data_IF_064360706370
#
_entry.id   IF_064360706370
#
_cell.length_a   1.000
_cell.length_b   1.000
_cell.length_c   1.000
_cell.angle_alpha   90.00
_cell.angle_beta   90.00
_cell.angle_gamma   90.00
#
_symmetry.space_group_name_H-M   'P 1'
#
loop_
_entity.id
_entity.type
_entity.pdbx_description
1 polymer ?
#
# COMPACT_ATOMS: atom_id res chain seq x y z
N UNK A 1 -36.43 -4.85 -3.65
CA UNK A 1 -34.75 -5.05 -3.14
C UNK A 1 -34.14 -3.61 -2.80
N UNK A 2 -33.11 -3.82 -1.50
CA UNK A 2 -32.56 -2.72 -1.29
C UNK A 2 -32.12 -2.02 -2.50
N UNK A 3 -31.72 -0.64 -2.52
CA UNK A 3 -30.63 -0.16 -3.64
C UNK A 3 -29.36 -0.22 -2.92
N UNK A 4 -28.68 -0.93 -4.19
CA UNK A 4 -27.46 -1.47 -3.76
C UNK A 4 -26.39 -0.23 -3.61
N UNK A 5 -26.91 0.68 -4.17
CA UNK A 5 -26.13 2.38 -4.46
C UNK A 5 -26.03 2.53 -2.75
N UNK A 6 -26.25 2.04 -2.16
CA UNK A 6 -26.25 2.86 -0.24
C UNK A 6 -25.21 2.32 0.47
N UNK A 7 -24.31 1.20 -0.12
CA UNK A 7 -23.48 0.74 0.56
C UNK A 7 -21.92 1.26 0.06
N UNK A 8 -21.51 2.47 -0.74
CA UNK A 8 -20.25 2.64 -1.72
C UNK A 8 -19.84 3.63 -0.89
N UNK A 9 -18.37 3.20 -0.54
CA UNK A 9 -17.35 4.01 0.06
C UNK A 9 -18.02 5.64 -0.22
N UNK A 10 -18.42 6.65 0.37
CA UNK A 10 -17.80 8.08 0.35
C UNK A 10 -16.05 8.47 0.37
N UNK A 11 -15.43 8.58 -0.69
CA UNK A 11 -13.95 8.89 -0.17
C UNK A 11 -13.56 9.67 -0.03
N UNK A 12 -14.64 11.08 0.06
CA UNK A 12 -14.42 12.15 0.80
C UNK A 12 -14.60 11.97 2.30
N UNK A 13 -15.82 11.39 2.73
CA UNK A 13 -15.86 11.36 4.36
C UNK A 13 -14.29 10.54 4.97
N UNK A 14 -14.26 9.30 3.95
CA UNK A 14 -12.61 8.46 4.14
C UNK A 14 -11.75 9.30 4.24
N UNK A 15 -11.41 10.07 3.39
CA UNK A 15 -10.04 11.11 3.37
C UNK A 15 -10.26 11.96 4.50
N UNK A 16 -11.16 12.12 5.46
CA UNK A 16 -11.31 13.15 6.50
C UNK A 16 -10.92 12.55 7.90
N UNK A 17 -11.79 11.13 8.04
CA UNK A 17 -11.62 10.11 8.49
C UNK A 17 -10.18 9.60 8.72
N UNK A 18 -9.58 9.36 8.04
CA UNK A 18 -8.06 9.40 7.81
C UNK A 18 -7.05 10.49 7.94
N UNK A 19 -7.65 11.65 7.82
CA UNK A 19 -7.28 13.03 8.59
C UNK A 19 -6.85 13.05 9.68
N UNK A 20 -8.19 12.88 10.58
CA UNK A 20 -8.69 12.42 11.79
C UNK A 20 -8.01 11.87 12.80
N UNK A 21 -7.61 10.47 12.42
CA UNK A 21 -6.32 9.48 12.92
C UNK A 21 -5.30 9.88 12.55
N UNK A 22 -5.00 10.71 11.24
CA UNK A 22 -3.57 11.15 11.51
C UNK A 22 -3.14 12.10 12.29
N UNK A 23 -4.06 13.17 12.58
CA UNK A 23 -3.96 14.24 14.11
C UNK A 23 -3.77 13.76 15.33
N UNK A 24 -4.06 12.94 15.81
CA UNK A 24 -4.14 12.01 16.56
C UNK A 24 -2.57 11.22 16.91
N UNK A 25 -1.97 11.42 16.20
CA UNK A 25 -0.43 10.94 16.11
C UNK A 25 0.27 11.88 16.69
N UNK A 26 1.50 11.74 16.87
CA UNK A 26 2.42 12.77 17.49
C UNK A 26 2.49 13.94 16.87
N UNK A 27 2.37 15.24 16.37
CA UNK A 27 2.47 15.98 16.01
C UNK A 27 3.95 16.41 15.19
N UNK A 28 5.10 16.34 15.87
CA UNK A 28 6.25 16.31 15.68
C UNK A 28 6.53 15.51 14.49
N UNK A 29 5.59 14.60 14.36
CA UNK A 29 6.13 13.40 13.44
C UNK A 29 5.36 13.26 11.73
N UNK A 30 4.25 14.08 12.06
CA UNK A 30 3.33 14.54 10.54
C UNK A 30 3.71 15.04 9.42
N UNK A 31 5.03 15.78 9.52
CA UNK A 31 5.91 16.76 8.57
C UNK A 31 7.32 15.98 7.96
N UNK A 32 6.97 14.79 6.78
CA UNK A 32 8.06 14.12 6.54
C UNK A 32 8.96 15.50 5.16
N UNK A 33 8.22 16.45 4.68
CA UNK A 33 9.04 17.75 4.59
C UNK A 33 10.01 18.50 4.90
N UNK A 34 9.65 18.32 6.58
CA UNK A 34 10.39 18.44 7.56
C UNK A 34 11.71 18.09 8.09
N UNK A 35 11.78 16.85 8.11
CA UNK A 35 12.67 15.96 8.19
C UNK A 35 13.77 15.74 7.29
N UNK A 36 15.34 16.25 7.86
CA UNK A 36 16.68 15.85 7.24
C UNK A 36 17.02 14.54 6.15
N UNK A 37 17.37 14.36 5.69
CA UNK A 37 18.00 12.92 4.92
C UNK A 37 18.58 12.20 5.64
N UNK A 38 19.38 12.64 6.91
CA UNK A 38 20.12 12.03 8.06
C UNK A 38 18.78 11.50 8.85
N UNK A 39 17.86 12.29 9.33
CA UNK A 39 16.59 12.04 10.07
C UNK A 39 15.88 10.61 9.29
N UNK A 40 15.56 10.86 7.80
CA UNK A 40 14.99 10.06 7.25
C UNK A 40 15.40 8.74 7.49
N UNK A 41 17.01 8.44 6.94
CA UNK A 41 17.85 7.19 7.13
C UNK A 41 17.79 6.84 8.77
N UNK A 42 17.76 7.63 9.66
CA UNK A 42 17.36 7.17 11.07
C UNK A 42 16.51 7.19 11.79
N UNK A 43 15.19 7.05 11.13
CA UNK A 43 13.55 7.18 11.28
C UNK A 43 13.65 5.67 11.73
N UNK A 44 12.56 5.72 12.93
CA UNK A 44 12.32 4.20 13.60
C UNK A 44 10.80 4.64 14.27
N UNK A 45 9.77 3.95 13.77
CA UNK A 45 8.64 3.51 14.51
C UNK A 45 8.68 3.82 15.88
N UNK A 46 7.47 3.80 16.57
CA UNK A 46 7.04 3.96 18.62
C UNK A 46 7.54 2.79 18.96
N UNK A 47 7.80 1.78 17.88
CA UNK A 47 8.84 0.22 19.00
C UNK A 47 10.33 -0.02 18.23
N UNK A 48 10.57 1.67 17.89
CA UNK A 48 12.06 1.52 17.39
C UNK A 48 12.57 0.94 16.27
N UNK A 49 11.98 -0.07 15.44
CA UNK A 49 11.68 -0.60 14.35
C UNK A 49 12.22 0.51 13.06
N UNK A 50 12.81 -0.40 12.28
CA UNK A 50 13.80 0.30 10.89
C UNK A 50 12.94 -1.14 9.84
N UNK A 51 12.27 -0.22 8.76
CA UNK A 51 12.24 -1.18 7.63
C UNK A 51 13.05 -0.69 6.79
N UNK A 52 13.54 -1.31 5.45
CA UNK A 52 14.14 -0.63 4.31
C UNK A 52 13.23 0.26 3.37
N UNK A 53 12.18 0.18 3.20
CA UNK A 53 11.23 0.63 2.92
C UNK A 53 11.08 2.07 3.49
N UNK A 54 11.14 2.37 4.38
CA UNK A 54 10.91 3.53 5.25
C UNK A 54 11.65 5.28 4.71
N UNK A 55 12.72 4.50 4.00
CA UNK A 55 13.55 5.78 3.46
C UNK A 55 13.26 6.05 2.44
N UNK A 56 12.95 5.68 1.48
CA UNK A 56 12.31 5.71 -0.37
C UNK A 56 10.85 6.00 0.13
N UNK A 57 10.13 5.88 0.91
CA UNK A 57 8.50 6.15 1.40
C UNK A 57 8.90 7.93 2.39
N UNK A 58 9.38 7.59 2.92
CA UNK A 58 9.92 9.29 3.65
C UNK A 58 10.32 10.49 2.80
N UNK A 59 10.85 9.51 1.87
CA UNK A 59 11.54 11.05 1.06
C UNK A 59 10.63 10.73 0.14
N UNK A 60 9.87 10.48 -0.73
CA UNK A 60 8.56 10.16 -1.42
C UNK A 60 7.54 11.60 -0.54
N UNK A 61 6.99 10.89 0.33
CA UNK A 61 6.23 12.00 1.36
C UNK A 61 6.89 13.37 1.55
N UNK A 62 7.89 13.55 1.93
CA UNK A 62 8.71 14.55 2.13
C UNK A 62 9.38 15.72 1.13
N UNK A 63 8.92 15.28 -0.41
CA UNK A 63 9.99 15.69 -1.45
C UNK A 63 11.12 15.81 -0.93
N UNK A 64 11.66 15.22 -0.68
CA UNK A 64 12.87 15.50 -0.33
C UNK A 64 14.52 14.71 -1.38
N UNK A 65 15.75 15.52 -1.24
CA UNK A 65 16.19 14.42 -1.91
C UNK A 65 16.76 12.57 -1.87
N UNK A 66 17.21 12.14 -2.52
CA UNK A 66 16.71 10.66 -2.50
C UNK A 66 18.24 10.49 -1.70
N UNK A 67 18.40 9.67 -0.98
CA UNK A 67 19.61 8.85 -0.41
C UNK A 67 19.96 7.62 -1.47
N UNK A 68 21.03 6.87 -1.28
CA UNK A 68 21.84 5.99 -2.69
C UNK A 68 20.96 4.84 -2.01
N UNK A 69 20.52 4.17 -3.29
CA UNK A 69 19.60 3.11 -3.20
C UNK A 69 20.50 1.73 -2.83
N UNK A 70 19.91 0.61 -1.90
CA UNK A 70 20.58 -0.05 -1.39
C UNK A 70 21.37 -1.08 -2.67
N UNK A 71 22.16 -1.92 -2.98
CA UNK A 71 22.20 -2.83 -4.24
C UNK A 71 21.05 -4.49 -3.78
N UNK A 72 20.35 -4.58 -2.75
CA UNK A 72 20.37 -5.74 -2.36
C UNK A 72 18.57 -5.50 -2.01
N UNK A 73 18.36 -4.08 -2.77
CA UNK A 73 17.00 -3.65 -2.80
C UNK A 73 16.13 -5.32 -2.98
N UNK A 74 14.74 -5.04 -2.16
CA UNK A 74 13.50 -6.35 -2.91
C UNK A 74 12.73 -5.58 -3.40
N UNK A 75 11.95 -6.31 -4.18
CA UNK A 75 10.86 -5.87 -5.38
C UNK A 75 10.22 -4.61 -4.91
N UNK A 76 9.63 -4.56 -4.02
CA UNK A 76 8.77 -3.63 -3.06
C UNK A 76 9.41 -2.16 -2.97
N UNK A 77 10.89 -2.64 -2.24
CA UNK A 77 11.46 -1.42 -2.11
C UNK A 77 12.12 -0.60 -3.21
N UNK A 78 12.12 -1.57 -4.60
CA UNK A 78 12.58 -0.77 -6.00
C UNK A 78 11.20 -0.17 -6.55
N UNK A 79 10.24 -0.78 -6.37
CA UNK A 79 8.90 0.05 -6.61
C UNK A 79 8.87 1.67 -5.79
N UNK A 80 9.28 1.47 -4.72
CA UNK A 80 9.28 2.87 -3.93
C UNK A 80 10.35 3.89 -4.44
N UNK A 81 11.52 3.15 -4.77
CA UNK A 81 13.09 4.06 -5.42
C UNK A 81 12.54 4.09 -7.02
N UNK A 82 11.54 3.22 -7.37
CA UNK A 82 11.11 4.12 -8.62
C UNK A 82 10.44 5.54 -8.87
N UNK A 83 9.79 5.83 -7.93
CA UNK A 83 9.74 7.23 -7.47
C UNK A 83 10.40 8.39 -7.53
N UNK A 84 11.85 8.11 -7.27
CA UNK A 84 12.98 8.86 -7.23
C UNK A 84 13.91 9.14 -8.29
N UNK A 85 13.87 7.85 -8.49
CA UNK A 85 15.27 7.36 -10.00
C UNK A 85 14.37 6.34 -10.98
N UNK A 86 14.48 7.21 -12.11
CA UNK A 86 13.75 7.11 -13.58
C UNK A 86 14.60 5.68 -14.45
N UNK A 87 15.70 5.21 -13.51
CA UNK A 87 16.47 4.52 -14.29
C UNK A 87 16.22 2.80 -13.95
N UNK A 88 14.98 2.58 -13.15
CA UNK A 88 14.82 1.24 -11.93
C UNK A 88 13.67 1.42 -13.88
N UNK A 89 13.86 -0.11 -13.55
CA UNK A 89 12.62 -0.68 -14.88
C UNK A 89 11.97 -1.35 -13.75
N UNK A 90 10.55 -0.32 -14.04
CA UNK A 90 9.40 -1.34 -12.99
C UNK A 90 9.08 -2.33 -13.99
N UNK A 91 8.97 -2.52 -14.88
CA UNK A 91 8.22 -3.47 -16.37
C UNK A 91 8.95 -4.68 -16.38
N UNK A 92 10.42 -4.98 -15.43
CA UNK A 92 11.33 -5.21 -15.22
C UNK A 92 10.82 -6.38 -14.22
N UNK A 93 10.88 -5.24 -13.05
CA UNK A 93 10.43 -5.60 -11.41
C UNK A 93 9.60 -6.42 -11.61
N UNK A 94 8.43 -6.13 -12.28
CA UNK A 94 7.22 -6.77 -12.31
C UNK A 94 7.58 -8.41 -13.12
N UNK A 95 7.99 -8.59 -14.51
CA UNK A 95 7.95 -9.42 -15.19
C UNK A 95 8.88 -10.73 -14.38
N UNK A 96 10.04 -10.24 -13.35
CA UNK A 96 11.00 -11.27 -13.34
C UNK A 96 10.52 -11.91 -11.70
N UNK A 97 9.22 -11.29 -10.73
CA UNK A 97 8.95 -11.18 -9.67
C UNK A 97 6.95 -11.81 -9.60
N UNK A 98 6.67 -11.85 -10.79
CA UNK A 98 5.76 -12.11 -10.20
C UNK A 98 5.40 -13.79 -10.32
N UNK A 99 3.93 -13.50 -9.70
CA UNK A 99 3.67 -15.23 -9.35
C UNK A 99 3.39 -16.23 -10.40
N UNK A 100 3.89 -17.64 -10.47
CA UNK A 100 3.64 -18.31 -11.03
C UNK A 100 2.41 -18.88 -11.50
N UNK A 101 1.76 -19.11 -12.50
CA UNK A 101 0.07 -19.33 -12.67
C UNK A 101 0.22 -20.48 -12.64
N UNK A 102 -1.05 -20.27 -11.59
CA UNK A 102 -1.92 -21.54 -10.36
C UNK A 102 -2.51 -22.05 -11.91
N UNK A 103 -2.58 -23.18 -11.78
CA UNK A 103 -3.17 -24.10 -12.62
C UNK A 103 -4.59 -24.13 -12.13
N UNK A 104 -5.83 -23.47 -13.01
CA UNK A 104 -6.85 -23.11 -12.82
C UNK A 104 -7.81 -24.39 -13.06
N UNK A 105 -7.36 -25.45 -13.49
CA UNK A 105 -8.09 -27.15 -13.84
C UNK A 105 -8.11 -27.33 -12.29
N UNK A 106 -7.23 -26.63 -11.13
CA UNK A 106 -7.83 -27.17 -9.88
C UNK A 106 -8.52 -25.96 -9.17
N UNK A 107 -8.71 -24.75 -9.39
CA UNK A 107 -9.42 -24.37 -9.00
C UNK A 107 -10.83 -23.60 -9.38
N UNK A 108 -12.01 -24.44 -9.21
CA UNK A 108 -12.76 -24.26 -9.79
C UNK A 108 -13.97 -22.80 -9.16
N UNK A 109 -13.09 -21.82 -8.58
CA UNK A 109 -13.55 -20.76 -8.06
C UNK A 109 -13.10 -19.38 -8.16
N UNK A 110 -12.06 -19.39 -7.82
CA UNK A 110 -11.36 -18.00 -8.72
C UNK A 110 -11.70 -17.50 -10.02
N UNK A 111 -12.38 -16.35 -9.23
CA UNK A 111 -13.14 -15.49 -10.46
C UNK A 111 -11.89 -14.39 -10.60
N UNK A 112 -11.19 -14.38 -11.06
CA UNK A 112 -10.18 -13.42 -11.64
C UNK A 112 -9.50 -13.19 -10.95
N UNK A 113 -8.11 -13.22 -11.04
CA UNK A 113 -6.55 -12.80 -10.63
C UNK A 113 -5.38 -13.57 -11.34
N UNK A 114 -4.10 -12.50 -11.43
CA UNK A 114 -3.23 -12.54 -11.99
C UNK A 114 -2.14 -13.00 -10.75
N UNK A 115 -2.89 -13.33 -9.63
CA UNK A 115 -2.25 -13.61 -8.29
C UNK A 115 -1.67 -12.15 -7.53
N UNK A 116 -1.09 -12.21 -6.30
CA UNK A 116 -0.08 -11.18 -5.61
C UNK A 116 0.60 -10.21 -6.61
N UNK A 117 1.00 -9.36 -6.33
CA UNK A 117 2.07 -8.35 -7.23
C UNK A 117 3.27 -9.35 -7.53
N UNK A 118 3.69 -9.70 -6.58
CA UNK A 118 5.43 -10.49 -6.43
C UNK A 118 4.51 -12.02 -5.69
N UNK A 119 5.73 -12.64 -6.18
CA UNK A 119 5.60 -14.34 -5.72
C UNK A 119 5.89 -14.69 -4.31
N UNK A 120 5.10 -15.13 -3.56
CA UNK A 120 5.28 -15.79 -1.99
C UNK A 120 6.78 -16.07 -1.53
N UNK A 121 7.17 -16.98 -2.71
CA UNK A 121 8.39 -17.82 -2.68
C UNK A 121 9.43 -16.83 -2.10
N UNK A 122 9.35 -15.23 -2.69
CA UNK A 122 10.57 -14.30 -2.60
C UNK A 122 10.98 -13.88 -1.08
N UNK A 123 9.84 -14.38 -0.27
CA UNK A 123 9.80 -13.72 1.10
C UNK A 123 10.00 -15.25 2.35
N UNK A 124 10.16 -14.87 3.12
CA UNK A 124 10.54 -16.15 4.36
C UNK A 124 9.05 -16.69 4.80
N UNK A 125 8.05 -15.07 4.97
CA UNK A 125 6.86 -16.13 5.68
C UNK A 125 5.95 -15.26 5.23
N UNK A 126 4.27 -15.60 4.90
CA UNK A 126 3.24 -15.40 4.79
C UNK A 126 3.05 -13.67 5.27
N UNK A 127 3.13 -13.14 6.40
CA UNK A 127 2.99 -11.83 6.90
C UNK A 127 3.92 -11.13 5.96
N UNK A 128 5.65 -11.18 6.26
CA UNK A 128 6.61 -10.36 5.36
C UNK A 128 6.27 -10.48 3.90
N UNK A 129 5.94 -11.45 3.35
CA UNK A 129 5.18 -10.98 1.75
C UNK A 129 3.97 -10.47 1.56
N UNK A 130 3.10 -10.94 2.30
CA UNK A 130 1.87 -9.57 2.34
C UNK A 130 1.97 -8.19 2.41
N UNK A 131 3.15 -7.86 3.48
CA UNK A 131 3.12 -6.53 3.92
C UNK A 131 4.21 -6.20 2.34
N UNK A 132 4.97 -6.75 2.03
CA UNK A 132 5.90 -6.40 1.02
C UNK A 132 4.85 -6.37 -0.43
N UNK A 133 4.09 -7.69 -0.66
CA UNK A 133 3.05 -7.16 -1.46
C UNK A 133 2.22 -5.93 -1.71
N UNK A 134 1.71 -5.55 -0.69
CA UNK A 134 0.53 -3.87 -0.23
C UNK A 134 1.83 -3.44 -0.11
N UNK A 135 2.81 -3.24 0.36
CA UNK A 135 3.67 -2.09 0.39
C UNK A 135 3.75 -1.42 -1.13
N UNK A 136 4.42 -2.81 -2.23
CA UNK A 136 4.68 -2.57 -3.23
C UNK A 136 3.18 -2.25 -4.03
N UNK A 137 2.34 -3.24 -4.32
CA UNK A 137 0.78 -2.43 -4.36
C UNK A 137 0.58 -1.00 -4.12
N UNK A 138 0.76 -0.22 -2.97
CA UNK A 138 1.20 1.00 -2.72
C UNK A 138 2.05 2.26 -3.56
N UNK A 139 3.36 1.47 -3.77
CA UNK A 139 3.86 2.13 -4.70
C UNK A 139 3.59 1.97 -6.09
N UNK A 140 3.25 1.25 -6.39
CA UNK A 140 2.83 0.75 -8.23
C UNK A 140 1.51 1.81 -8.59
N UNK A 141 0.74 1.82 -7.68
CA UNK A 141 -0.39 3.33 -7.95
C UNK A 141 0.02 4.49 -7.61
N UNK A 142 1.39 5.13 -7.04
CA UNK A 142 1.48 6.17 -7.49
C UNK A 142 2.29 6.21 -9.00
N UNK A 143 3.02 5.18 -9.20
CA UNK A 143 4.14 4.99 -10.54
C UNK A 143 3.25 5.25 -11.76
N UNK A 144 2.13 4.36 -11.38
CA UNK A 144 1.37 4.52 -12.60
C UNK A 144 0.37 5.72 -12.71
N UNK A 145 0.10 6.46 -11.73
CA UNK A 145 -0.71 7.73 -12.04
C UNK A 145 0.72 8.70 -12.20
N UNK A 146 1.77 8.77 -11.92
CA UNK A 146 2.93 9.53 -12.40
C UNK A 146 3.25 9.11 -14.00
N UNK A 147 3.38 7.96 -14.42
CA UNK A 147 3.48 7.65 -15.20
C UNK A 147 2.59 7.64 -16.64
N UNK A 148 1.45 7.90 -16.13
CA UNK A 148 -0.08 7.52 -16.75
C UNK A 148 -0.24 6.37 -17.44
N UNK A 149 0.54 5.20 -16.78
CA UNK A 149 0.40 3.50 -17.17
C UNK A 149 -1.32 2.82 -16.75
N UNK A 150 -2.12 3.03 -17.65
CA UNK A 150 -3.35 2.09 -17.73
C UNK A 150 -3.09 1.43 -17.19
N UNK A 151 -2.19 -0.06 -17.54
CA UNK A 151 -2.12 -1.14 -17.96
C UNK A 151 -1.62 -1.42 -16.47
N UNK A 152 -0.46 -0.66 -15.56
CA UNK A 152 0.13 -0.65 -14.15
C UNK A 152 -1.08 -0.30 -13.12
N UNK A 153 -2.01 0.47 -13.72
CA UNK A 153 -3.33 0.71 -12.91
C UNK A 153 -4.37 -0.38 -13.17
N UNK A 154 -4.46 -0.88 -14.24
CA UNK A 154 -5.58 -2.38 -14.25
C UNK A 154 -4.64 -3.53 -13.11
N UNK A 155 -3.60 -3.45 -13.06
CA UNK A 155 -2.69 -4.36 -12.55
C UNK A 155 -2.94 -4.30 -11.10
N UNK A 156 -2.65 -2.87 -10.63
CA UNK A 156 -3.10 -2.87 -9.25
C UNK A 156 -4.69 -3.13 -8.62
N UNK A 157 -5.08 -2.86 -9.31
CA UNK A 157 -7.08 -2.94 -9.21
C UNK A 157 -6.71 -4.62 -9.32
N UNK A 158 -6.53 -5.44 -10.45
CA UNK A 158 -6.28 -6.50 -10.44
C UNK A 158 -6.10 -7.43 -9.17
N UNK A 159 -5.24 -7.23 -8.68
CA UNK A 159 -3.77 -7.82 -7.40
C UNK A 159 -4.80 -6.99 -6.33
N UNK A 160 -5.43 -5.88 -5.78
CA UNK A 160 -6.08 -6.18 -5.15
C UNK A 160 -7.50 -6.83 -4.98
N UNK A 161 -7.99 -6.46 -5.94
CA UNK A 161 -9.71 -7.61 -5.72
C UNK A 161 -8.92 -9.30 -5.22
N UNK A 162 -7.91 -9.49 -5.82
CA UNK A 162 -7.12 -11.15 -5.61
C UNK A 162 -6.70 -10.98 -4.01
N UNK A 163 -6.13 -9.80 -3.33
CA UNK A 163 -5.88 -9.55 -2.44
C UNK A 163 -7.41 -10.00 -0.87
N UNK A 164 -8.47 -9.66 -1.46
CA UNK A 164 -9.98 -9.60 -1.09
C UNK A 164 -10.57 -10.91 -1.08
N UNK A 165 -10.13 -11.55 -2.29
CA UNK A 165 -10.31 -12.74 -2.18
C UNK A 165 -9.79 -13.82 -1.87
N UNK A 166 -8.59 -13.90 -1.68
CA UNK A 166 -7.45 -14.90 -1.35
C UNK A 166 -6.61 -14.46 -0.16
N UNK A 167 -6.31 -13.54 0.61
CA UNK A 167 -5.75 -13.11 1.29
C UNK A 167 -6.41 -12.63 2.49
N UNK A 168 -6.17 -12.93 3.74
CA UNK A 168 -6.69 -12.48 4.75
C UNK A 168 -5.82 -10.79 5.33
N UNK A 169 -6.45 -9.90 5.44
CA UNK A 169 -5.93 -8.82 6.03
C UNK A 169 -5.67 -8.54 7.52
N UNK A 170 -5.55 -9.75 8.33
CA UNK A 170 -5.40 -9.63 9.30
C UNK A 170 -3.69 -11.06 9.28
N UNK A 171 -3.37 -10.81 8.41
CA UNK A 171 -1.87 -11.78 8.26
C UNK A 171 -0.40 -10.78 8.35
N UNK A 172 -0.75 -9.87 9.77
CA UNK A 172 0.44 -9.32 10.35
C UNK A 172 0.85 -8.38 9.69
N UNK A 173 0.16 -7.38 8.88
CA UNK A 173 0.91 -6.29 8.27
C UNK A 173 1.01 -5.30 9.61
N UNK A 174 0.13 -4.79 10.30
CA UNK A 174 -0.40 -4.18 10.72
C UNK A 174 0.42 -2.29 10.76
N UNK A 175 0.60 -2.17 9.61
CA UNK A 175 0.40 -1.08 8.23
C UNK A 175 -0.82 -1.27 7.29
N UNK A 176 -1.61 -0.11 7.30
CA UNK A 176 -2.49 0.39 6.40
C UNK A 176 -1.84 0.39 4.55
N UNK A 177 -1.03 -0.56 4.26
CA UNK A 177 -0.37 -0.14 3.04
C UNK A 177 -1.33 -0.28 1.96
N UNK A 178 -1.82 0.51 0.79
CA UNK A 178 -2.54 0.43 -0.34
C UNK A 178 -4.01 0.99 0.28
N UNK A 179 -4.64 0.96 1.51
CA UNK A 179 -5.96 1.01 1.98
C UNK A 179 -6.79 1.94 0.97
N UNK A 180 -5.97 3.05 0.58
CA UNK A 180 -6.44 3.71 -0.72
C UNK A 180 -7.05 2.99 -1.88
N UNK A 181 -6.50 2.21 -2.13
CA UNK A 181 -6.70 1.27 -3.37
C UNK A 181 -7.60 0.37 -2.78
N UNK A 182 -8.24 -0.21 -1.88
CA UNK A 182 -9.18 -1.22 -1.81
C UNK A 182 -10.54 0.02 -1.80
N UNK A 183 -10.33 0.56 -0.91
CA UNK A 183 -11.67 1.71 -0.93
C UNK A 183 -12.07 2.21 -2.08
N UNK A 184 -10.74 2.21 -3.27
CA UNK A 184 -11.38 2.95 -4.65
C UNK A 184 -11.99 1.43 -5.31
N UNK A 185 -11.31 0.45 -5.15
CA UNK A 185 -12.01 -0.60 -5.52
C UNK A 185 -13.04 -1.05 -4.58
N UNK A 186 -13.37 -0.83 -3.87
CA UNK A 186 -14.74 -0.62 -3.36
C UNK A 186 -15.98 0.13 -3.74
N UNK A 187 -15.80 1.59 -3.96
CA UNK A 187 -16.48 2.48 -4.87
C UNK A 187 -16.49 2.43 -5.55
N UNK A 188 -15.74 1.62 -7.09
CA UNK A 188 -15.93 1.77 -8.29
C UNK A 188 -16.13 0.08 -9.27
N UNK A 189 -15.70 -0.94 -7.64
CA UNK A 189 -16.18 -2.51 -8.33
C UNK A 189 -17.26 -2.76 -8.22
N UNK A 190 -17.94 -2.17 -6.93
CA UNK A 190 -19.17 -2.98 -5.69
C UNK A 190 -19.16 -4.20 -5.82
N UNK A 191 -17.49 -4.18 -4.90
CA UNK A 191 -17.33 -5.03 -3.96
C UNK A 191 -16.97 -4.92 -2.45
N UNK A 192 -18.05 -5.32 -2.04
CA UNK A 192 -18.25 -5.30 -0.46
C UNK A 192 -17.17 -5.80 0.46
N UNK A 193 -16.70 -6.94 -0.10
CA UNK A 193 -15.00 -7.37 0.44
C UNK A 193 -13.67 -6.53 0.22
N UNK A 194 -13.68 -5.54 -0.44
CA UNK A 194 -13.18 -4.33 -0.82
C UNK A 194 -13.22 -3.81 0.67
N UNK A 195 -14.09 -2.77 0.75
CA UNK A 195 -14.31 -2.15 1.98
C UNK A 195 -14.08 -3.00 3.45
N UNK A 196 -14.53 -3.89 3.44
CA UNK A 196 -13.97 -4.84 4.63
C UNK A 196 -12.33 -5.04 5.10
N UNK A 197 -11.69 -5.28 4.06
CA UNK A 197 -10.64 -5.03 3.88
C UNK A 197 -9.79 -4.18 4.38
N UNK A 198 -9.89 -3.10 3.58
CA UNK A 198 -9.92 -1.61 3.89
C UNK A 198 -10.06 -0.99 5.80
N UNK A 199 -11.11 -1.04 6.34
CA UNK A 199 -11.64 -1.19 7.62
C UNK A 199 -10.40 -2.22 8.28
N UNK A 200 -10.40 -3.37 7.63
CA UNK A 200 -9.52 -4.33 8.60
C UNK A 200 -7.82 -3.94 8.67
N UNK A 201 -7.23 -3.64 7.40
CA UNK A 201 -6.05 -2.82 7.18
C UNK A 201 -6.03 -1.43 8.15
N UNK A 202 -6.69 -0.71 8.90
CA UNK A 202 -7.09 0.39 9.26
C UNK A 202 -6.93 -0.23 10.65
N UNK A 203 -8.21 -0.98 10.85
CA UNK A 203 -7.96 -1.70 12.93
C UNK A 203 -7.03 -1.88 13.09
N UNK A 204 -6.29 -3.30 12.02
CA UNK A 204 -5.03 -3.40 12.86
C UNK A 204 -4.11 -3.02 13.00
N UNK A 205 -3.43 -1.46 12.34
CA UNK A 205 -2.93 -0.71 12.88
C UNK A 205 -2.97 0.29 13.61
N UNK A 206 -4.33 0.10 14.35
CA UNK A 206 -4.72 0.95 15.60
C UNK A 206 -4.61 -0.07 16.88
N UNK A 207 -4.76 -1.43 16.44
CA UNK A 207 -5.15 -1.73 17.78
C UNK A 207 -3.93 -2.15 19.18
N UNK A 208 -2.57 -1.74 18.67
CA UNK A 208 -1.66 -1.58 19.99
C UNK A 208 -1.75 -0.58 20.73
N UNK A 209 -1.43 0.71 19.93
CA UNK A 209 -2.00 1.76 20.21
C UNK A 209 -3.34 2.65 21.29
N UNK A 210 -4.39 2.07 20.22
CA UNK A 210 -5.42 2.98 20.05
C UNK A 210 -5.44 4.28 18.96
N UNK A 211 -4.39 4.00 18.36
CA UNK A 211 -3.95 5.09 17.63
C UNK A 211 -2.91 4.95 16.25
N UNK A 212 -2.96 5.46 15.29
CA UNK A 212 -1.61 4.86 14.50
C UNK A 212 -0.16 5.48 14.89
N UNK A 213 0.60 4.30 14.94
CA UNK A 213 2.05 4.64 14.98
C UNK A 213 2.89 5.51 14.41
N UNK A 214 3.77 6.06 14.58
CA UNK A 214 4.55 7.12 13.95
C UNK A 214 4.27 6.78 12.12
N UNK A 215 4.61 5.52 11.90
CA UNK A 215 5.06 4.89 10.50
C UNK A 215 3.45 5.16 9.66
N UNK A 216 2.44 4.26 10.87
CA UNK A 216 1.19 4.24 10.04
C UNK A 216 0.45 5.28 9.80
N UNK A 217 0.77 6.68 10.61
CA UNK A 217 0.14 7.21 10.89
C UNK A 217 0.82 8.04 8.96
N UNK A 218 2.20 8.00 8.84
CA UNK A 218 2.76 8.52 7.20
C UNK A 218 1.80 7.87 6.11
N UNK A 219 1.52 6.45 6.59
CA UNK A 219 0.96 5.83 5.14
C UNK A 219 -0.39 6.15 5.36
N UNK A 220 -0.71 6.53 6.74
CA UNK A 220 -2.65 6.78 6.07
C UNK A 220 -2.52 8.58 6.08
N UNK A 221 -1.59 8.94 5.66
CA UNK A 221 -1.40 11.00 5.47
C UNK A 221 -1.61 10.94 4.15
N UNK A 222 -0.98 9.51 3.13
CA UNK A 222 -0.66 9.50 2.03
C UNK A 222 -1.81 8.94 1.35
N UNK A 223 -2.23 7.99 2.05
CA UNK A 223 -3.70 7.28 1.47
C UNK A 223 -4.81 8.59 1.67
N UNK A 224 -4.90 9.72 2.65
CA UNK A 224 -5.64 10.32 2.20
C UNK A 224 -5.10 11.19 1.16
N UNK A 225 -4.51 11.74 1.06
CA UNK A 225 -4.25 12.52 -0.05
C UNK A 225 -4.19 11.85 -1.34
N UNK A 226 -3.96 10.36 -1.62
CA UNK A 226 -4.63 9.81 -2.87
C UNK A 226 -6.28 9.84 -2.90
N UNK A 227 -6.92 9.85 -1.80
CA UNK A 227 -8.35 9.93 -1.88
C UNK A 227 -9.19 11.35 -2.10
N UNK A 228 -8.25 11.93 -2.04
CA UNK A 228 -8.72 13.40 -2.17
C UNK A 228 -8.37 13.93 -3.81
N UNK A 229 -7.89 12.86 -5.02
CA UNK A 229 -7.42 13.12 -5.61
C UNK A 229 -8.51 12.41 -6.79
N UNK A 230 -9.23 11.44 -6.45
CA UNK A 230 -9.57 11.05 -6.61
C UNK A 230 -11.32 10.96 -6.69
N UNK A 231 -11.95 12.33 -6.16
CA UNK A 231 -13.12 12.96 -6.09
C UNK A 231 -12.94 14.48 -6.30
#
# INVERSE_FOLDING_TARGET
MPDHESNKPNLRQWEKHLEALVSQADPAILHPERMGAEEIRNFRDDRGHRRAVDVPFLTFRGGGKVADRPGDATPDELLWWALHDETVDVDRILAENRPQPVDKSQLHHLRGGEGGLFAQGLFRTIEVWTEADLAGLHALWHLARKQKRKDWQEKVLKTAAWHVEEVQPDNGTNHPWALHVFLFLAREGDSPGALLHAETLLNNSLITLGRPDRFSAHILADCAACLRELH
#
